data_IF_125600919980
#
_entry.id   IF_125600919980
#
_cell.length_a   1.000
_cell.length_b   1.000
_cell.length_c   1.000
_cell.angle_alpha   90.00
_cell.angle_beta   90.00
_cell.angle_gamma   90.00
#
_symmetry.space_group_name_H-M   'P 1'
#
loop_
_entity.id
_entity.type
_entity.pdbx_description
1 polymer ?
#
# COMPACT_ATOMS: atom_id res chain seq x y z
N UNK A 1 -18.18 4.87 -73.10
CA UNK A 1 -18.01 3.91 -72.41
C UNK A 1 -17.50 4.10 -71.36
N UNK A 2 -18.42 3.81 -69.83
CA UNK A 2 -17.43 3.81 -68.97
C UNK A 2 -18.00 2.39 -67.88
N UNK A 3 -17.14 1.93 -67.32
CA UNK A 3 -17.60 0.57 -66.65
C UNK A 3 -17.70 0.70 -65.25
N UNK A 4 -18.56 -0.14 -64.58
CA UNK A 4 -18.99 0.48 -63.12
C UNK A 4 -18.11 -0.38 -62.21
N UNK A 5 -17.60 0.37 -61.62
CA UNK A 5 -16.63 0.02 -60.71
C UNK A 5 -17.52 -0.59 -59.30
N UNK A 6 -16.86 -1.66 -59.12
CA UNK A 6 -18.02 -3.19 -58.46
C UNK A 6 -17.46 -2.27 -56.91
N UNK A 7 -17.92 -1.51 -56.02
CA UNK A 7 -17.54 -1.59 -54.73
C UNK A 7 -17.57 -2.67 -53.91
N UNK A 8 -16.39 -3.41 -53.79
CA UNK A 8 -16.67 -4.24 -52.83
C UNK A 8 -17.03 -4.31 -51.43
N UNK A 9 -18.56 -4.70 -50.89
CA UNK A 9 -18.61 -4.78 -49.90
C UNK A 9 -18.00 -5.11 -48.80
N UNK A 10 -17.40 -4.72 -47.98
CA UNK A 10 -16.92 -5.96 -46.67
C UNK A 10 -17.73 -5.89 -45.99
N UNK A 11 -17.46 -7.31 -45.71
CA UNK A 11 -19.11 -8.20 -44.60
C UNK A 11 -18.76 -7.77 -43.50
N UNK A 12 -19.99 -7.57 -42.79
CA UNK A 12 -19.86 -7.12 -41.32
C UNK A 12 -19.70 -8.16 -40.49
N UNK A 13 -19.28 -9.24 -40.59
CA UNK A 13 -18.43 -9.83 -40.03
C UNK A 13 -16.88 -9.17 -40.25
N UNK A 14 -16.48 -9.03 -40.61
CA UNK A 14 -15.14 -7.98 -40.43
C UNK A 14 -14.95 -6.31 -39.84
N UNK A 15 -16.30 -6.40 -39.77
CA UNK A 15 -15.82 -5.15 -38.90
C UNK A 15 -16.43 -5.43 -37.34
N UNK A 16 -17.13 -6.58 -37.22
CA UNK A 16 -17.13 -7.22 -36.25
C UNK A 16 -16.13 -7.71 -35.34
N UNK A 17 -15.36 -8.17 -36.48
CA UNK A 17 -14.19 -8.73 -36.00
C UNK A 17 -12.76 -7.07 -35.61
N UNK A 18 -12.80 -6.52 -36.01
CA UNK A 18 -12.34 -5.19 -36.11
C UNK A 18 -12.61 -4.44 -34.41
N UNK A 19 -13.55 -4.54 -34.22
CA UNK A 19 -14.24 -4.20 -32.79
C UNK A 19 -13.72 -4.57 -32.15
N UNK A 20 -13.92 -5.81 -32.29
CA UNK A 20 -13.41 -7.02 -31.20
C UNK A 20 -11.82 -6.97 -30.68
N UNK A 21 -11.21 -6.84 -31.59
CA UNK A 21 -9.34 -7.03 -31.70
C UNK A 21 -9.42 -5.25 -31.02
N UNK A 22 -9.91 -4.44 -31.43
CA UNK A 22 -9.73 -3.30 -30.62
C UNK A 22 -10.28 -2.95 -29.17
N UNK A 23 -11.29 -3.62 -28.43
CA UNK A 23 -11.99 -3.60 -27.37
C UNK A 23 -10.85 -4.62 -26.31
N UNK A 24 -10.57 -5.49 -27.27
CA UNK A 24 -9.04 -6.42 -26.23
C UNK A 24 -7.92 -5.54 -26.28
N UNK A 25 -7.69 -5.05 -27.10
CA UNK A 25 -5.97 -4.35 -27.35
C UNK A 25 -6.52 -2.98 -25.98
N UNK A 26 -7.91 -2.52 -25.89
CA UNK A 26 -7.80 -0.83 -24.89
C UNK A 26 -7.93 -1.82 -23.58
N UNK A 27 -8.67 -2.53 -23.49
CA UNK A 27 -9.15 -3.65 -21.96
C UNK A 27 -7.52 -3.73 -21.67
N UNK A 28 -6.97 -4.40 -22.37
CA UNK A 28 -5.40 -4.93 -21.82
C UNK A 28 -4.86 -4.08 -22.11
N UNK A 29 -4.38 -2.57 -22.42
CA UNK A 29 -3.80 -1.32 -22.20
C UNK A 29 -4.31 -0.45 -20.66
N UNK A 30 -5.76 -0.77 -20.49
CA UNK A 30 -6.41 -0.22 -18.83
C UNK A 30 -5.75 -1.44 -17.93
N UNK A 31 -6.15 -2.65 -17.96
CA UNK A 31 -5.26 -3.52 -16.91
C UNK A 31 -4.28 -3.17 -16.58
N UNK A 32 -2.86 -3.03 -17.50
CA UNK A 32 -1.85 -2.84 -17.41
C UNK A 32 -1.52 -1.15 -16.74
N UNK A 33 -2.31 -0.07 -17.18
CA UNK A 33 -2.53 0.79 -16.66
C UNK A 33 -2.96 1.18 -14.91
N UNK A 34 -4.21 0.11 -14.66
CA UNK A 34 -4.21 0.11 -13.72
C UNK A 34 -3.70 -0.39 -12.34
N UNK A 35 -2.82 -1.93 -13.13
CA UNK A 35 -1.91 -2.44 -12.08
C UNK A 35 -0.32 -1.68 -11.87
N UNK A 36 -0.43 -0.98 -12.61
CA UNK A 36 0.81 0.56 -11.88
C UNK A 36 0.35 1.27 -11.14
N UNK A 37 -0.60 1.52 -10.87
CA UNK A 37 -1.61 2.63 -10.28
C UNK A 37 -1.58 2.02 -8.49
N UNK A 38 -1.34 0.97 -8.30
CA UNK A 38 -1.65 0.37 -7.18
C UNK A 38 -0.32 0.82 -5.95
N UNK A 39 1.01 0.45 -6.67
CA UNK A 39 2.13 1.02 -5.96
C UNK A 39 1.94 2.20 -5.10
N UNK A 40 1.00 3.09 -5.24
CA UNK A 40 0.94 4.34 -5.01
C UNK A 40 -0.19 4.73 -3.82
N UNK A 41 -0.10 3.56 -2.62
CA UNK A 41 -1.20 3.94 -1.40
C UNK A 41 -0.14 4.15 -0.50
N UNK A 42 -0.47 5.63 -0.32
CA UNK A 42 0.45 6.56 0.86
C UNK A 42 -0.03 5.71 2.00
N UNK A 43 1.18 5.56 3.04
CA UNK A 43 1.41 4.95 4.18
C UNK A 43 0.16 5.72 5.24
N UNK A 44 -0.65 5.18 5.22
CA UNK A 44 -1.68 6.09 6.44
C UNK A 44 -0.85 5.77 7.76
N UNK A 45 -0.08 6.42 7.89
CA UNK A 45 0.15 6.30 9.38
C UNK A 45 -0.63 6.57 10.29
N UNK A 46 -1.57 5.92 11.01
CA UNK A 46 -2.25 6.35 12.02
C UNK A 46 -1.22 6.59 13.34
N UNK A 47 -0.98 7.86 13.20
CA UNK A 47 -0.14 8.68 14.77
C UNK A 47 -0.23 9.69 14.94
N UNK A 48 -0.25 10.36 16.55
CA UNK A 48 0.10 11.35 16.61
C UNK A 48 1.35 12.28 16.23
N UNK A 49 1.37 13.67 15.58
CA UNK A 49 2.87 13.97 14.75
C UNK A 49 2.94 14.93 16.77
N UNK A 50 3.90 15.11 17.66
CA UNK A 50 4.06 16.04 18.37
C UNK A 50 5.05 17.09 18.08
N UNK A 51 4.76 17.95 17.51
CA UNK A 51 5.49 19.12 16.99
C UNK A 51 5.97 20.20 18.14
N UNK A 52 5.48 20.33 19.64
CA UNK A 52 6.02 19.93 20.68
C UNK A 52 7.00 19.20 21.17
N UNK A 53 8.09 19.26 21.45
CA UNK A 53 8.89 18.47 22.65
C UNK A 53 7.95 18.20 23.55
N UNK A 54 7.97 17.19 24.17
CA UNK A 54 7.29 16.76 25.62
C UNK A 54 8.30 16.00 26.40
N UNK A 55 8.24 16.65 27.55
CA UNK A 55 9.71 16.72 28.51
C UNK A 55 9.19 14.64 29.09
N UNK A 56 10.01 13.80 28.59
CA UNK A 56 9.65 12.25 29.29
C UNK A 56 9.81 12.37 30.92
N UNK A 57 8.54 12.21 31.75
CA UNK A 57 8.38 12.34 33.21
C UNK A 57 9.24 11.17 33.62
N UNK A 58 9.87 11.38 34.94
CA UNK A 58 10.48 10.55 35.65
C UNK A 58 9.79 8.76 35.80
N UNK A 59 10.69 8.14 35.71
CA UNK A 59 10.19 7.07 35.68
C UNK A 59 10.87 5.84 36.48
N UNK A 60 10.73 4.63 36.79
CA UNK A 60 11.51 3.17 38.06
C UNK A 60 11.00 2.46 37.09
N UNK A 61 11.38 1.92 36.02
CA UNK A 61 11.20 -0.09 35.71
C UNK A 61 12.47 -0.51 36.17
N UNK A 62 12.35 -1.86 35.77
CA UNK A 62 13.48 -3.24 36.07
C UNK A 62 13.72 -3.72 34.49
N UNK A 63 14.68 -3.50 33.86
CA UNK A 63 14.91 -4.65 32.74
C UNK A 63 14.82 -5.95 33.04
N UNK A 64 14.82 -6.32 31.50
CA UNK A 64 14.94 -8.31 31.21
C UNK A 64 16.20 -8.34 32.45
N UNK A 65 17.36 -8.28 32.68
CA UNK A 65 18.78 -8.58 33.50
C UNK A 65 18.00 -8.30 34.66
N UNK A 66 17.18 -7.49 35.71
CA UNK A 66 16.54 -7.27 36.53
C UNK A 66 17.15 -6.17 37.37
N UNK A 67 18.10 -5.09 36.86
CA UNK A 67 18.58 -3.99 37.25
C UNK A 67 17.42 -2.81 36.98
N UNK A 68 17.65 -2.04 37.67
CA UNK A 68 16.84 -0.28 37.54
C UNK A 68 17.09 0.28 35.69
N UNK A 69 16.26 0.48 35.58
CA UNK A 69 15.79 1.18 34.14
C UNK A 69 15.40 2.41 34.18
N UNK A 70 15.44 3.62 34.31
CA UNK A 70 15.06 5.05 34.36
C UNK A 70 15.46 6.21 33.33
N UNK A 71 15.23 6.98 33.55
CA UNK A 71 15.19 7.96 32.52
C UNK A 71 16.65 8.33 31.82
N UNK A 72 17.91 8.56 33.12
CA UNK A 72 18.83 8.63 32.30
C UNK A 72 19.81 7.68 31.75
N UNK A 73 18.97 6.20 31.81
CA UNK A 73 19.20 5.49 30.55
C UNK A 73 18.92 6.13 28.87
N UNK A 74 18.52 6.92 28.74
CA UNK A 74 17.26 7.27 27.98
C UNK A 74 18.53 8.59 27.46
N UNK A 75 19.12 9.41 28.25
CA UNK A 75 19.61 10.69 27.24
C UNK A 75 21.50 10.34 26.44
N UNK A 76 21.37 11.32 25.95
CA UNK A 76 22.36 11.53 25.01
C UNK A 76 22.22 10.44 23.78
N UNK A 77 21.35 9.87 23.94
CA UNK A 77 20.90 8.55 22.31
C UNK A 77 19.43 8.47 21.77
N UNK A 78 18.78 8.43 20.84
CA UNK A 78 17.96 8.13 19.76
C UNK A 78 17.31 6.99 20.45
N UNK A 79 16.06 6.63 21.18
CA UNK A 79 14.88 5.76 21.83
C UNK A 79 14.14 5.91 20.80
N UNK A 80 13.37 4.27 20.47
CA UNK A 80 12.98 4.12 20.11
C UNK A 80 11.64 3.31 21.56
N UNK A 81 10.34 3.24 21.78
CA UNK A 81 9.90 2.92 22.47
C UNK A 81 8.88 2.33 21.73
N UNK A 82 8.27 1.32 21.77
CA UNK A 82 6.77 0.07 21.93
C UNK A 82 6.65 -0.24 23.27
N UNK A 83 5.02 -0.02 23.17
CA UNK A 83 4.42 -0.69 24.51
C UNK A 83 3.54 -2.21 24.44
N UNK A 84 3.94 -2.87 24.60
CA UNK A 84 3.33 -4.44 24.85
C UNK A 84 3.39 -5.03 25.98
N UNK A 85 2.84 -6.71 25.97
CA UNK A 85 2.94 -7.23 26.86
C UNK A 85 3.25 -8.39 26.49
N UNK A 86 3.70 -9.81 27.31
CA UNK A 86 4.36 -11.11 26.39
C UNK A 86 3.25 -12.00 26.62
N UNK A 87 2.35 -12.03 27.44
CA UNK A 87 1.00 -12.61 27.63
C UNK A 87 0.08 -11.77 27.50
N UNK A 88 -0.82 -12.52 26.43
CA UNK A 88 -2.18 -11.83 25.86
C UNK A 88 -3.58 -12.56 26.84
N UNK A 89 -4.16 -11.92 27.31
CA UNK A 89 -4.76 -11.70 28.35
C UNK A 89 -6.27 -12.86 28.20
N UNK A 90 -6.42 -13.00 26.92
CA UNK A 90 -7.52 -13.64 26.51
C UNK A 90 -7.89 -14.38 24.81
N UNK A 91 -6.33 -14.36 24.04
CA UNK A 91 -6.86 -14.85 22.31
C UNK A 91 -5.17 -15.19 22.42
N UNK A 92 -4.49 -16.08 22.73
CA UNK A 92 -3.09 -16.78 21.90
C UNK A 92 -3.31 -16.80 20.66
N UNK A 93 -2.06 -16.95 19.68
CA UNK A 93 -2.03 -16.32 18.67
C UNK A 93 -2.24 -17.84 18.00
N UNK A 94 -3.22 -17.91 17.24
CA UNK A 94 -3.18 -18.92 16.35
C UNK A 94 -2.98 -18.21 15.05
N UNK A 95 -1.38 -18.75 14.58
CA UNK A 95 -0.20 -18.52 13.67
C UNK A 95 0.57 -16.75 14.08
#
# INVERSE_FOLDING_TARGET
MAKPTRRRAVPRAVWWSLAAVVIMGLGAAFQLWQSSSQVMQPLEVSGVYLNKPQPVVDFTLVNDEGGAFTKAELQGKWTFIYFGYTSCPDVCPTT
#
